data_IF_193133736672
#
_entry.id   IF_193133736672
#
_cell.length_a   1.000
_cell.length_b   1.000
_cell.length_c   1.000
_cell.angle_alpha   90.00
_cell.angle_beta   90.00
_cell.angle_gamma   90.00
#
_symmetry.space_group_name_H-M   'P 1'
#
loop_
_entity.id
_entity.type
_entity.pdbx_description
1 polymer ?
#
# COMPACT_ATOMS: atom_id res chain seq x y z
N UNK A 1 -29.37 16.07 -25.37
CA UNK A 1 -29.60 14.50 -25.63
C UNK A 1 -29.06 13.69 -25.27
N UNK A 2 -29.44 13.34 -23.67
CA UNK A 2 -29.19 12.48 -22.85
C UNK A 2 -29.01 11.28 -23.13
N UNK A 3 -27.80 10.93 -23.35
CA UNK A 3 -27.75 9.09 -23.51
C UNK A 3 -27.74 8.18 -21.82
N UNK A 4 -28.43 7.86 -21.93
CA UNK A 4 -28.71 6.81 -20.96
C UNK A 4 -27.48 5.82 -20.79
N UNK A 5 -26.82 6.54 -20.34
CA UNK A 5 -25.30 5.70 -18.70
C UNK A 5 -25.50 3.97 -18.94
N UNK A 6 -25.35 3.42 -19.59
CA UNK A 6 -25.56 1.77 -19.43
C UNK A 6 -24.96 1.75 -18.11
N UNK A 7 -25.52 1.28 -17.10
CA UNK A 7 -25.12 1.02 -15.84
C UNK A 7 -24.42 -0.64 -16.09
N UNK A 8 -23.30 -0.41 -16.05
CA UNK A 8 -22.00 -1.63 -15.72
C UNK A 8 -22.60 -2.06 -14.30
N UNK A 9 -22.87 -3.59 -13.93
CA UNK A 9 -23.39 -4.28 -13.62
C UNK A 9 -22.44 -4.40 -12.27
N UNK A 10 -22.62 -3.72 -11.27
CA UNK A 10 -21.64 -3.55 -9.62
C UNK A 10 -22.34 -4.91 -9.07
N UNK A 11 -20.86 -5.27 -8.57
CA UNK A 11 -20.76 -6.24 -7.58
C UNK A 11 -19.73 -5.93 -6.83
N UNK A 12 -20.07 -6.49 -5.56
CA UNK A 12 -19.11 -6.06 -3.57
C UNK A 12 -17.53 -6.37 -4.16
N UNK A 13 -17.03 -7.27 -5.08
CA UNK A 13 -15.38 -7.40 -5.29
C UNK A 13 -14.99 -6.35 -6.53
N UNK A 14 -15.81 -6.00 -7.40
CA UNK A 14 -15.80 -5.35 -8.73
C UNK A 14 -15.61 -6.18 -9.81
N UNK A 15 -15.18 -5.66 -10.98
CA UNK A 15 -14.96 -6.33 -12.11
C UNK A 15 -13.50 -6.08 -12.70
N UNK A 16 -12.50 -7.05 -13.44
CA UNK A 16 -11.30 -6.75 -14.08
C UNK A 16 -11.84 -5.33 -15.10
N UNK A 17 -10.45 -4.67 -15.25
CA UNK A 17 -10.64 -3.43 -16.05
C UNK A 17 -10.85 -3.97 -17.65
N UNK A 18 -10.16 -5.37 -17.91
CA UNK A 18 -9.73 -5.90 -18.88
C UNK A 18 -11.05 -6.55 -19.44
N UNK A 19 -12.05 -6.32 -18.58
CA UNK A 19 -13.42 -7.40 -18.99
C UNK A 19 -13.39 -8.55 -18.14
N UNK A 20 -14.19 -9.00 -18.25
CA UNK A 20 -14.15 -10.62 -17.37
C UNK A 20 -15.43 -10.85 -15.84
N UNK A 21 -15.34 -11.90 -15.60
CA UNK A 21 -16.22 -11.80 -14.07
C UNK A 21 -15.22 -11.22 -12.81
N UNK A 22 -15.80 -10.98 -11.79
CA UNK A 22 -15.65 -11.16 -10.64
C UNK A 22 -14.51 -12.28 -10.47
N UNK A 23 -14.94 -13.21 -10.81
CA UNK A 23 -14.20 -14.79 -10.10
C UNK A 23 -12.77 -14.75 -10.71
N UNK A 24 -12.76 -14.52 -11.55
CA UNK A 24 -11.44 -14.11 -12.52
C UNK A 24 -10.23 -13.05 -12.33
N UNK A 25 -10.97 -11.92 -11.54
CA UNK A 25 -10.21 -11.06 -11.00
C UNK A 25 -9.32 -11.40 -9.45
N UNK A 26 -10.35 -12.30 -8.40
CA UNK A 26 -10.13 -12.85 -7.46
C UNK A 26 -8.97 -13.82 -8.03
N UNK A 27 -9.12 -15.03 -8.75
CA UNK A 27 -7.80 -16.04 -9.41
C UNK A 27 -6.77 -15.03 -9.71
N UNK A 28 -6.92 -14.11 -10.78
CA UNK A 28 -5.53 -13.45 -10.97
C UNK A 28 -5.11 -12.87 -9.96
N UNK A 29 -5.21 -12.12 -9.29
CA UNK A 29 -5.04 -11.63 -8.03
C UNK A 29 -4.21 -12.40 -7.10
N UNK A 30 -4.77 -13.61 -6.65
CA UNK A 30 -4.44 -14.24 -5.97
C UNK A 30 -3.31 -15.11 -6.41
N UNK A 31 -3.30 -15.53 -7.79
CA UNK A 31 -2.08 -16.04 -8.36
C UNK A 31 -0.65 -14.93 -8.67
N UNK A 32 -1.30 -14.07 -9.01
CA UNK A 32 0.15 -13.09 -9.48
C UNK A 32 0.37 -12.37 -8.11
N UNK A 33 -0.57 -12.47 -7.02
CA UNK A 33 0.09 -11.91 -5.47
C UNK A 33 1.24 -13.43 -5.03
N UNK A 34 0.53 -14.07 -5.27
CA UNK A 34 1.18 -15.38 -4.55
C UNK A 34 2.75 -15.29 -5.72
N UNK A 35 2.93 -15.68 -6.76
CA UNK A 35 3.90 -15.16 -7.46
C UNK A 35 4.99 -14.16 -6.94
N UNK A 36 4.31 -12.70 -7.00
CA UNK A 36 5.32 -12.05 -6.69
C UNK A 36 5.61 -12.12 -4.80
N UNK A 37 4.95 -12.71 -3.69
CA UNK A 37 5.14 -12.79 -2.24
C UNK A 37 6.58 -14.06 -2.81
N UNK A 38 6.02 -15.06 -3.27
CA UNK A 38 7.05 -16.44 -3.36
C UNK A 38 8.35 -15.78 -3.91
N UNK A 39 8.58 -14.63 -5.06
CA UNK A 39 9.75 -14.21 -5.34
C UNK A 39 10.60 -13.02 -4.29
N UNK A 40 9.84 -12.16 -3.41
CA UNK A 40 10.29 -11.66 -2.62
C UNK A 40 10.57 -12.53 -1.11
N UNK A 41 9.93 -13.49 -1.34
CA UNK A 41 10.51 -14.19 -0.24
C UNK A 41 12.03 -15.55 -0.73
N UNK A 42 11.85 -15.49 -1.97
CA UNK A 42 12.90 -16.24 -2.12
C UNK A 42 14.00 -15.14 -2.39
N UNK A 43 14.32 -14.55 -2.89
CA UNK A 43 15.04 -12.84 -2.64
C UNK A 43 15.75 -12.56 -1.50
N UNK A 44 14.99 -13.05 -0.18
CA UNK A 44 14.98 -12.57 1.12
C UNK A 44 15.89 -13.78 1.40
N UNK A 45 15.16 -15.08 1.09
CA UNK A 45 15.83 -16.50 1.76
C UNK A 45 17.29 -16.46 1.06
N UNK A 46 17.73 -15.70 -0.41
CA UNK A 46 18.92 -16.16 -0.86
C UNK A 46 20.02 -14.93 -0.20
N UNK A 47 19.18 -13.75 0.11
CA UNK A 47 20.38 -12.42 0.87
C UNK A 47 20.48 -12.90 2.78
N UNK A 48 19.80 -13.37 3.10
CA UNK A 48 19.66 -13.88 4.52
C UNK A 48 20.59 -15.03 4.72
N UNK A 49 21.22 -14.47 5.43
CA UNK A 49 22.11 -15.35 6.18
C UNK A 49 22.18 -15.98 7.45
N UNK A 50 20.46 -16.48 7.07
CA UNK A 50 20.25 -17.40 8.39
C UNK A 50 20.68 -18.90 8.08
N UNK A 51 20.50 -19.64 9.18
CA UNK A 51 21.07 -21.18 8.94
C UNK A 51 19.54 -21.47 8.61
N UNK A 52 18.28 -21.88 8.35
CA UNK A 52 17.18 -21.68 7.81
C UNK A 52 16.40 -21.01 6.92
N UNK A 53 17.02 -21.09 5.78
CA UNK A 53 17.01 -20.21 4.48
C UNK A 53 15.51 -20.46 3.64
N UNK A 54 15.08 -22.11 4.29
CA UNK A 54 13.49 -22.30 3.59
C UNK A 54 12.41 -22.10 4.70
N UNK A 55 12.59 -21.53 6.30
CA UNK A 55 11.97 -20.83 7.06
C UNK A 55 11.93 -19.37 7.08
N UNK A 56 13.07 -18.55 6.61
CA UNK A 56 13.07 -17.19 6.25
C UNK A 56 12.31 -17.51 5.13
N UNK A 57 12.27 -17.94 3.93
CA UNK A 57 11.54 -17.91 2.65
C UNK A 57 9.81 -18.05 3.00
N UNK A 58 9.48 -18.99 3.72
CA UNK A 58 8.32 -19.18 4.59
C UNK A 58 7.83 -18.09 5.57
N UNK A 59 8.14 -17.78 6.41
CA UNK A 59 7.68 -16.43 7.44
C UNK A 59 7.49 -15.38 6.20
N UNK A 60 8.58 -15.04 5.06
CA UNK A 60 8.44 -13.78 4.24
C UNK A 60 7.24 -13.84 3.51
N UNK A 61 7.85 -15.18 2.86
CA UNK A 61 6.10 -15.39 1.61
C UNK A 61 4.94 -15.19 2.65
N UNK A 62 4.88 -15.65 3.41
CA UNK A 62 3.33 -15.47 4.01
C UNK A 62 3.46 -13.94 4.85
N UNK A 63 4.06 -13.67 5.23
CA UNK A 63 3.70 -12.14 5.47
C UNK A 63 3.80 -11.35 4.48
N UNK A 64 4.47 -11.18 2.99
CA UNK A 64 3.75 -10.26 2.05
C UNK A 64 2.78 -10.82 1.44
N UNK A 65 2.59 -12.09 1.07
CA UNK A 65 1.05 -12.47 0.39
C UNK A 65 -0.29 -12.05 0.28
N UNK A 66 -0.63 -11.45 1.62
CA UNK A 66 -1.96 -10.77 1.40
C UNK A 66 -1.50 -9.29 1.32
N UNK A 67 -0.31 -8.25 1.57
CA UNK A 67 -0.59 -7.13 0.68
C UNK A 67 -0.31 -7.18 -0.73
N UNK A 68 0.91 -7.96 -1.13
CA UNK A 68 0.63 -8.53 -2.78
C UNK A 68 -0.32 -8.66 -3.63
N UNK A 69 -1.01 -9.61 -3.29
CA UNK A 69 -2.54 -9.80 -3.67
C UNK A 69 -3.16 -8.90 -2.96
N UNK A 70 -3.60 -8.10 -1.96
CA UNK A 70 -4.34 -6.95 -2.48
C UNK A 70 -4.01 -5.64 -3.40
N UNK A 71 -2.55 -5.56 -3.78
CA UNK A 71 -1.97 -4.88 -4.38
C UNK A 71 -2.42 -4.88 -5.94
N UNK A 72 -2.13 -6.83 -6.52
CA UNK A 72 -2.69 -6.78 -7.61
C UNK A 72 -3.86 -6.70 -7.71
N UNK A 73 -4.63 -7.02 -7.02
CA UNK A 73 -5.99 -6.67 -7.05
C UNK A 73 -7.13 -5.42 -7.57
N UNK A 74 -6.06 -4.28 -6.81
CA UNK A 74 -6.22 -2.73 -6.51
C UNK A 74 -6.13 -2.12 -7.75
N UNK A 75 -4.53 -2.92 -8.57
CA UNK A 75 -4.40 -2.69 -9.73
C UNK A 75 -4.94 -3.21 -11.10
N UNK A 76 -5.74 -4.67 -10.78
CA UNK A 76 -6.70 -5.08 -11.54
C UNK A 76 -8.09 -4.63 -11.62
N UNK A 77 -8.69 -4.21 -10.62
CA UNK A 77 -9.88 -3.72 -10.38
C UNK A 77 -10.57 -2.53 -11.04
N UNK A 78 -11.73 -2.77 -11.94
CA UNK A 78 -12.46 -1.32 -12.04
C UNK A 78 -13.15 -0.86 -10.96
N UNK A 79 -12.46 0.23 -10.77
CA UNK A 79 -13.18 0.78 -8.70
C UNK A 79 -14.74 1.17 -9.62
N UNK A 80 -15.50 1.47 -10.72
CA UNK A 80 -16.58 1.88 -11.38
C UNK A 80 -17.61 0.40 -11.45
N UNK A 81 -16.72 -0.89 -11.25
CA UNK A 81 -17.65 -1.86 -11.25
C UNK A 81 -17.93 -2.21 -9.25
N UNK A 82 -17.52 -1.85 -8.81
CA UNK A 82 -17.78 -1.72 -6.83
C UNK A 82 -19.11 -1.61 -6.46
N UNK A 83 -19.79 -2.22 -5.93
CA UNK A 83 -21.58 -1.47 -5.27
C UNK A 83 -20.62 -0.21 -4.04
N UNK A 84 -21.63 0.61 -3.96
CA UNK A 84 -21.42 1.87 -2.98
C UNK A 84 -20.31 2.89 -3.75
N UNK A 85 -19.50 2.81 -4.28
CA UNK A 85 -18.55 3.68 -4.83
C UNK A 85 -19.07 4.80 -5.01
N UNK A 86 -18.47 5.99 -4.46
CA UNK A 86 -18.95 7.49 -4.78
C UNK A 86 -18.37 7.86 -6.20
N UNK A 87 -19.60 8.15 -6.52
CA UNK A 87 -18.98 8.18 -8.51
C UNK A 87 -18.09 9.50 -8.50
N UNK A 88 -17.60 10.34 -7.70
CA UNK A 88 -16.38 11.61 -7.57
C UNK A 88 -15.74 11.71 -6.31
N UNK A 89 -14.96 10.70 -6.15
CA UNK A 89 -13.83 10.16 -4.86
C UNK A 89 -13.13 11.03 -4.56
N UNK A 90 -12.44 12.15 -5.22
CA UNK A 90 -11.71 13.45 -5.34
C UNK A 90 -12.17 14.04 -5.08
N UNK A 91 -13.77 13.93 -5.37
CA UNK A 91 -14.61 15.59 -4.45
C UNK A 91 -14.94 15.26 -3.06
N UNK A 92 -14.57 14.17 -2.66
CA UNK A 92 -14.86 13.64 -1.01
C UNK A 92 -14.20 14.60 0.20
N UNK A 93 -14.74 14.91 0.86
CA UNK A 93 -14.03 15.89 1.88
C UNK A 93 -12.65 15.08 2.37
N UNK A 94 -13.02 13.79 3.03
CA UNK A 94 -12.47 12.86 3.35
C UNK A 94 -11.19 12.14 2.21
N UNK A 95 -11.21 12.67 0.95
CA UNK A 95 -10.12 11.99 0.16
C UNK A 95 -9.32 13.74 -0.03
N UNK A 96 -9.51 14.66 0.41
CA UNK A 96 -8.86 16.09 0.29
C UNK A 96 -7.97 16.13 1.57
N UNK A 97 -8.70 15.54 2.52
CA UNK A 97 -7.73 15.39 4.21
C UNK A 97 -6.87 14.10 4.26
N UNK A 98 -6.88 12.99 3.47
CA UNK A 98 -5.92 12.04 2.79
C UNK A 98 -4.82 12.54 2.21
N UNK A 99 -5.24 13.50 1.19
CA UNK A 99 -4.15 14.37 0.24
C UNK A 99 -2.92 15.16 1.07
N UNK A 100 -3.66 15.70 1.39
CA UNK A 100 -3.13 16.90 2.65
C UNK A 100 -2.07 16.21 3.74
N UNK A 101 -3.09 15.46 4.42
CA UNK A 101 -2.11 14.43 5.47
C UNK A 101 -1.01 13.55 4.60
N UNK A 102 -0.82 12.90 3.58
CA UNK A 102 0.09 12.10 2.80
C UNK A 102 1.05 13.49 2.36
N UNK A 103 0.68 14.28 1.33
CA UNK A 103 1.81 15.25 1.38
C UNK A 103 2.30 15.71 1.84
N UNK A 104 1.75 16.28 3.00
CA UNK A 104 2.23 16.77 4.30
C UNK A 104 3.77 15.95 5.02
N UNK A 105 2.89 14.74 5.10
CA UNK A 105 4.05 13.52 5.77
C UNK A 105 5.54 13.38 4.72
N UNK A 106 4.53 13.23 3.44
CA UNK A 106 5.73 13.28 2.15
C UNK A 106 6.84 13.82 2.99
N UNK A 107 6.63 15.15 2.51
CA UNK A 107 7.55 16.55 2.99
C UNK A 107 8.29 16.00 4.11
N UNK A 108 7.96 16.32 5.32
CA UNK A 108 8.03 15.74 6.10
C UNK A 108 9.47 14.95 6.36
N UNK A 109 8.94 13.47 6.02
CA UNK A 109 9.73 12.20 6.02
C UNK A 109 10.51 12.83 4.93
N UNK A 110 10.92 13.26 3.88
CA UNK A 110 12.59 13.81 2.90
C UNK A 110 13.09 14.54 4.00
N UNK A 111 12.22 15.21 4.76
CA UNK A 111 13.49 16.31 5.45
C UNK A 111 14.24 15.46 6.87
N UNK A 112 12.96 14.46 7.13
CA UNK A 112 13.52 13.66 8.57
C UNK A 112 14.98 12.72 7.76
N UNK A 113 14.25 12.43 6.45
CA UNK A 113 15.37 10.89 6.45
C UNK A 113 16.78 11.31 5.65
N UNK A 114 16.43 13.08 4.87
CA UNK A 114 17.85 14.02 4.86
C UNK A 114 18.58 14.27 5.88
N UNK A 115 17.82 14.59 6.49
CA UNK A 115 18.63 15.33 8.09
C UNK A 115 19.28 13.90 8.60
N UNK A 116 18.44 12.81 9.36
CA UNK A 116 18.69 11.23 9.59
C UNK A 116 20.20 11.30 8.55
N UNK A 117 20.31 10.72 7.43
CA UNK A 117 21.58 10.35 6.64
C UNK A 117 22.87 11.51 6.53
N UNK A 118 22.40 12.94 6.88
CA UNK A 118 23.17 13.55 7.07
C UNK A 118 24.29 13.48 8.19
N UNK A 119 23.40 13.09 9.49
CA UNK A 119 23.59 13.03 10.61
C UNK A 119 24.38 11.31 10.70
N UNK A 120 24.16 10.56 10.17
CA UNK A 120 24.79 9.62 10.34
C UNK A 120 26.06 9.52 9.07
N UNK A 121 26.11 10.17 8.29
CA UNK A 121 26.92 10.35 7.42
C UNK A 121 28.52 11.14 7.81
N UNK A 122 27.93 12.21 8.72
CA UNK A 122 28.79 13.08 9.39
C UNK A 122 29.78 12.44 10.48
N UNK A 123 28.76 12.14 11.56
CA UNK A 123 29.22 11.12 12.76
C UNK A 123 29.32 9.57 12.72
N UNK A 124 29.36 9.21 11.43
CA UNK A 124 29.67 7.89 10.94
C UNK A 124 28.95 7.15 12.34
N UNK A 125 27.68 6.90 12.37
CA UNK A 125 26.89 6.39 13.41
C UNK A 125 26.43 4.73 12.95
N UNK A 126 26.73 3.67 13.35
CA UNK A 126 26.37 2.57 13.01
C UNK A 126 25.52 1.67 13.34
N UNK A 127 24.17 2.40 12.75
CA UNK A 127 22.75 1.72 13.19
C UNK A 127 22.99 0.85 13.15
N UNK A 128 21.42 -0.36 13.33
CA UNK A 128 20.72 -1.81 12.65
C UNK A 128 20.31 -1.01 11.40
N UNK A 129 19.83 -0.80 10.40
CA UNK A 129 19.10 -0.27 9.38
C UNK A 129 17.97 -1.30 9.36
N UNK A 130 17.60 -2.26 9.91
CA UNK A 130 16.02 -3.01 10.16
C UNK A 130 15.67 -2.48 11.21
N UNK A 131 16.42 -1.95 12.27
CA UNK A 131 15.88 -0.88 13.84
C UNK A 131 15.41 0.54 12.87
N UNK A 132 16.12 0.78 12.21
CA UNK A 132 15.85 2.06 11.57
C UNK A 132 15.34 2.38 10.71
N UNK A 133 14.73 1.60 9.92
CA UNK A 133 13.80 1.70 8.58
C UNK A 133 12.23 1.53 9.67
N UNK A 134 12.02 0.47 10.45
CA UNK A 134 11.11 -0.05 11.64
C UNK A 134 11.00 1.53 12.58
N UNK A 135 11.79 2.32 12.47
CA UNK A 135 11.23 3.72 13.79
C UNK A 135 10.86 4.25 12.49
N UNK A 136 11.40 4.39 11.03
CA UNK A 136 10.91 5.56 10.03
C UNK A 136 9.46 5.04 9.50
N UNK A 137 8.77 3.91 9.60
CA UNK A 137 8.15 3.32 9.43
C UNK A 137 7.09 3.95 10.35
N UNK A 138 7.35 3.57 11.76
CA UNK A 138 6.71 4.13 13.15
C UNK A 138 6.28 5.14 13.12
N UNK A 139 7.42 6.53 12.80
CA UNK A 139 7.26 7.96 12.58
C UNK A 139 6.33 8.35 12.06
N UNK A 140 6.27 7.57 10.63
CA UNK A 140 5.75 8.37 9.58
C UNK A 140 4.17 8.07 9.46
N UNK A 141 4.00 6.41 9.97
CA UNK A 141 2.41 5.98 10.52
C UNK A 141 1.95 7.20 11.10
N UNK A 142 2.60 7.27 12.34
CA UNK A 142 2.17 8.14 13.63
C UNK A 142 1.94 9.69 12.96
N UNK A 143 2.72 10.64 12.33
CA UNK A 143 2.68 11.87 11.37
C UNK A 143 1.57 11.60 10.73
N UNK A 144 0.92 10.43 9.71
CA UNK A 144 0.20 10.49 9.00
C UNK A 144 -1.19 10.47 9.88
N UNK A 145 -1.20 9.65 10.77
CA UNK A 145 -2.52 9.46 11.30
C UNK A 145 -2.60 10.54 12.36
N UNK A 146 -2.00 11.16 13.06
CA UNK A 146 -1.85 12.16 14.05
C UNK A 146 -2.62 13.76 13.18
N UNK A 147 -2.31 13.70 12.22
CA UNK A 147 -2.82 14.84 10.79
C UNK A 147 -3.78 13.87 10.15
N UNK A 148 -4.60 13.37 10.18
CA UNK A 148 -5.49 12.89 9.11
C UNK A 148 -6.61 13.24 10.22
N UNK A 149 -6.47 12.36 11.78
CA UNK A 149 -7.37 12.78 12.88
C UNK A 149 -7.32 14.39 12.82
N UNK A 150 -6.68 15.01 12.99
CA UNK A 150 -6.53 16.72 13.37
C UNK A 150 -7.35 17.04 12.05
N UNK A 151 -7.02 16.75 10.97
CA UNK A 151 -8.10 17.28 9.65
C UNK A 151 -9.65 16.69 9.56
N UNK A 152 -9.73 15.25 10.45
CA UNK A 152 -10.72 14.51 10.00
C UNK A 152 -11.69 15.13 11.27
N UNK A 153 -10.98 15.98 12.42
CA UNK A 153 -11.78 16.48 13.73
C UNK A 153 -12.28 18.21 13.55
N UNK A 154 -11.20 18.74 12.46
CA UNK A 154 -11.66 20.02 12.91
C UNK A 154 -12.82 20.19 11.55
N UNK A 155 -13.13 18.98 10.95
CA UNK A 155 -13.95 19.25 9.57
C UNK A 155 -15.52 18.77 9.89
N UNK A 156 -15.55 18.27 11.31
CA UNK A 156 -16.48 17.67 11.78
C UNK A 156 -17.73 19.21 12.53
#
# INVERSE_FOLDING_TARGET
>A
MNQPSARLPTSKWGRSRFGGSSKALIFTSLGAGAILAAGAGALFATFSKIEKPWLAFAIMTVGVLAPFCALVWALLVDRLTITGVTKRPEESVENTWYDQAASGTFTDMLLIMGVTAAVFSIFRIDVNSSLLIAALILIMTADFGVRYLLKSRRAR
#
